data_IF_553478194420
#
_entry.id   IF_553478194420
#
_cell.length_a   1.000
_cell.length_b   1.000
_cell.length_c   1.000
_cell.angle_alpha   90.00
_cell.angle_beta   90.00
_cell.angle_gamma   90.00
#
_symmetry.space_group_name_H-M   'P 1'
#
loop_
_entity.id
_entity.type
_entity.pdbx_description
1 polymer ?
#
# COMPACT_ATOMS: atom_id res chain seq x y z
N UNK A 1 8.68 -10.72 11.23
CA UNK A 1 9.00 -11.73 10.09
C UNK A 1 9.92 -10.96 9.07
N UNK A 2 10.50 -12.04 8.79
CA UNK A 2 11.78 -11.32 8.00
C UNK A 2 11.88 -12.41 6.39
N UNK A 3 10.40 -11.72 5.96
CA UNK A 3 10.85 -12.54 4.50
C UNK A 3 9.84 -11.90 3.07
N UNK A 4 10.40 -11.41 2.13
CA UNK A 4 10.33 -10.61 1.19
C UNK A 4 11.09 -9.50 1.67
N UNK A 5 12.27 -9.00 0.67
CA UNK A 5 12.85 -8.14 0.61
C UNK A 5 14.60 -7.96 0.99
N UNK A 6 15.32 -9.01 0.37
CA UNK A 6 16.85 -8.60 0.49
C UNK A 6 17.54 -7.35 0.87
N UNK A 7 17.77 -7.20 1.98
CA UNK A 7 18.39 -6.00 2.08
C UNK A 7 17.88 -5.01 2.97
N UNK A 8 16.93 -5.08 2.21
CA UNK A 8 16.00 -3.43 2.91
C UNK A 8 15.56 -3.19 3.81
N UNK A 9 16.28 -2.42 4.93
CA UNK A 9 15.89 -2.19 6.51
C UNK A 9 14.89 -0.99 6.26
N UNK A 10 13.96 -1.00 7.08
CA UNK A 10 13.09 0.35 7.33
C UNK A 10 13.91 2.12 7.38
N UNK A 11 14.70 1.75 8.16
CA UNK A 11 16.12 3.03 8.73
C UNK A 11 16.62 3.23 7.51
N UNK A 12 17.48 2.65 6.65
CA UNK A 12 17.73 2.95 5.15
C UNK A 12 16.45 3.69 4.43
N UNK A 13 15.06 3.38 4.38
CA UNK A 13 14.09 4.04 3.54
C UNK A 13 13.64 5.47 4.09
N UNK A 14 13.46 5.31 5.47
CA UNK A 14 13.12 6.51 6.22
C UNK A 14 14.44 8.09 6.03
N UNK A 15 15.35 7.17 6.08
CA UNK A 15 16.87 8.20 5.66
C UNK A 15 16.50 8.76 4.29
N UNK A 16 16.48 7.86 3.66
CA UNK A 16 16.60 8.23 1.51
C UNK A 16 15.41 9.45 1.57
N UNK A 17 14.17 8.53 2.07
CA UNK A 17 12.90 10.48 2.62
C UNK A 17 13.64 11.44 3.01
N UNK A 18 13.93 10.91 4.41
CA UNK A 18 14.63 12.59 4.92
C UNK A 18 15.21 13.06 4.13
N UNK A 19 16.94 12.86 3.35
CA UNK A 19 17.84 13.03 2.49
C UNK A 19 16.86 13.69 1.15
N UNK A 20 16.03 13.55 0.54
CA UNK A 20 15.41 13.43 -0.30
C UNK A 20 14.42 15.07 -0.20
N UNK A 21 13.82 15.19 0.82
CA UNK A 21 13.37 15.97 1.60
C UNK A 21 13.79 17.30 1.44
N UNK A 22 14.73 16.82 2.41
CA UNK A 22 16.20 18.15 2.90
C UNK A 22 16.66 18.44 1.50
N UNK A 23 16.84 18.32 0.25
CA UNK A 23 17.10 19.08 -1.17
C UNK A 23 15.82 19.61 -1.91
N UNK A 24 14.54 19.20 -1.37
CA UNK A 24 12.97 20.04 -1.38
C UNK A 24 12.60 18.83 -2.84
N UNK A 25 12.95 17.67 -2.65
CA UNK A 25 12.48 16.77 -3.55
C UNK A 25 10.91 16.00 -2.58
N UNK A 26 10.09 16.05 -3.62
CA UNK A 26 8.70 15.22 -3.16
C UNK A 26 9.03 13.38 -3.32
N UNK A 27 8.40 12.92 -2.70
CA UNK A 27 8.52 11.42 -2.65
C UNK A 27 7.17 10.84 -3.07
N UNK A 28 7.65 10.20 -3.79
CA UNK A 28 6.45 8.93 -4.18
C UNK A 28 6.51 7.96 -3.38
N UNK A 29 5.61 7.55 -2.37
CA UNK A 29 6.00 5.78 -1.44
C UNK A 29 4.28 5.31 -1.97
N UNK A 30 4.52 3.87 -2.41
CA UNK A 30 3.91 3.06 -2.51
C UNK A 30 4.01 1.89 -1.75
N UNK A 31 2.98 1.54 -1.42
CA UNK A 31 2.48 0.21 -0.30
C UNK A 31 1.31 -0.72 -0.99
N UNK A 32 1.72 -2.22 -0.27
CA UNK A 32 1.23 -2.94 -0.98
C UNK A 32 0.33 -3.72 0.08
N UNK A 33 -0.85 -3.79 -0.13
CA UNK A 33 -1.90 -4.73 1.14
C UNK A 33 -2.03 -6.43 1.25
N UNK A 34 -2.00 -6.97 1.39
CA UNK A 34 -2.35 -8.43 1.35
C UNK A 34 -1.11 -9.28 0.90
N UNK A 35 -0.06 -8.62 1.16
CA UNK A 35 1.41 -9.62 0.88
C UNK A 35 1.14 -11.35 1.81
N UNK A 36 2.12 -12.41 1.27
CA UNK A 36 1.49 -13.48 1.90
C UNK A 36 2.04 -13.50 2.95
N UNK A 37 1.41 -13.78 3.84
CA UNK A 37 0.78 -14.38 5.65
C UNK A 37 1.03 -12.79 6.56
N UNK A 38 0.77 -11.44 5.52
CA UNK A 38 0.66 -10.15 6.23
C UNK A 38 -1.00 -10.31 6.98
N UNK A 39 -1.10 -10.24 8.28
CA UNK A 39 -2.21 -10.07 8.79
C UNK A 39 -2.75 -8.86 8.87
N UNK A 40 -4.53 -8.46 9.42
CA UNK A 40 -4.85 -7.17 9.30
C UNK A 40 -4.37 -6.30 10.25
N UNK A 41 -3.93 -6.91 11.79
CA UNK A 41 -3.44 -6.09 12.69
C UNK A 41 -2.02 -5.45 12.31
N UNK A 42 -1.25 -6.08 11.13
CA UNK A 42 0.13 -5.53 10.32
C UNK A 42 -0.15 -4.03 9.75
N UNK A 43 -1.48 -3.63 9.22
CA UNK A 43 -2.17 -2.65 8.60
C UNK A 43 -1.54 -1.09 9.39
N UNK A 44 -1.91 -1.22 10.16
CA UNK A 44 -1.38 -0.01 11.32
C UNK A 44 0.06 0.21 11.23
N UNK A 45 0.98 -0.69 11.01
CA UNK A 45 2.20 -0.45 10.73
C UNK A 45 2.90 0.50 9.41
N UNK A 46 1.68 0.55 8.57
CA UNK A 46 1.96 1.10 7.02
C UNK A 46 1.62 2.60 8.02
N UNK A 47 0.29 2.99 8.18
CA UNK A 47 0.50 4.24 8.42
C UNK A 47 1.53 5.08 9.52
N UNK A 48 1.62 4.54 10.70
CA UNK A 48 2.68 4.48 11.20
C UNK A 48 4.25 5.33 10.54
N UNK A 49 4.48 3.85 9.46
CA UNK A 49 5.50 4.35 8.78
C UNK A 49 5.76 5.84 8.12
N UNK A 50 4.24 5.72 7.29
CA UNK A 50 4.06 6.77 6.68
C UNK A 50 4.18 8.30 7.93
N UNK A 51 3.58 8.22 8.46
CA UNK A 51 4.21 9.29 10.13
C UNK A 51 5.07 9.72 10.36
N UNK A 52 5.87 8.28 10.36
CA UNK A 52 7.22 8.54 11.24
C UNK A 52 8.43 8.88 10.00
N UNK A 53 7.99 8.64 9.08
CA UNK A 53 8.64 8.65 7.54
C UNK A 53 8.66 10.30 7.28
N UNK A 54 7.94 11.00 7.94
CA UNK A 54 7.25 12.24 7.72
C UNK A 54 6.87 12.66 6.15
N UNK A 55 6.09 11.32 5.60
CA UNK A 55 5.51 11.41 4.43
C UNK A 55 4.29 12.22 4.93
N UNK A 56 3.80 13.40 3.52
CA UNK A 56 2.40 13.91 3.97
C UNK A 56 1.91 13.99 2.24
N UNK A 57 0.47 14.14 2.58
CA UNK A 57 -0.18 14.48 0.98
C UNK A 57 -0.87 15.99 0.99
N UNK A 58 -0.78 16.70 0.39
CA UNK A 58 -0.49 16.17 -1.10
C UNK A 58 0.75 16.74 -1.50
N UNK A 59 2.17 17.26 -0.39
CA UNK A 59 3.47 16.85 -0.96
C UNK A 59 3.97 15.86 -1.28
N UNK A 60 3.62 14.94 -1.08
CA UNK A 60 4.36 13.58 -1.39
C UNK A 60 2.70 13.00 -1.72
N UNK A 61 3.56 12.24 -3.15
CA UNK A 61 2.60 11.10 -3.68
C UNK A 61 2.34 9.73 -2.66
N UNK A 62 1.26 9.47 -1.78
CA UNK A 62 1.33 8.45 -0.76
C UNK A 62 0.08 6.93 -1.66
N UNK A 63 0.34 6.17 -2.09
CA UNK A 63 -0.41 5.48 -2.52
C UNK A 63 -0.27 4.02 -2.18
N UNK A 64 -1.41 3.59 -1.94
CA UNK A 64 -1.54 2.03 -1.52
C UNK A 64 -2.37 0.97 -2.34
N UNK A 65 -1.98 -0.29 -3.03
CA UNK A 65 -2.47 -1.01 -3.73
C UNK A 65 -2.85 -2.38 -2.79
N UNK A 66 -3.82 -3.05 -3.45
CA UNK A 66 -3.58 -4.76 -3.01
C UNK A 66 -3.14 -5.35 -3.88
N UNK A 67 -2.83 -6.78 -3.70
CA UNK A 67 -1.66 -7.24 -3.81
C UNK A 67 -2.30 -7.70 -5.36
N UNK A 68 -1.19 -7.94 -6.62
CA UNK A 68 -1.80 -7.70 -8.02
C UNK A 68 -0.64 -9.12 -7.98
N UNK A 69 -0.78 -10.25 -8.08
CA UNK A 69 -0.08 -11.25 -8.69
C UNK A 69 -0.09 -11.24 -10.55
N UNK A 70 1.25 -10.78 -10.64
CA UNK A 70 1.22 -11.05 -12.56
C UNK A 70 2.10 -12.23 -12.73
N UNK A 71 1.33 -12.43 -14.52
CA UNK A 71 1.98 -13.52 -15.13
C UNK A 71 3.38 -13.37 -15.08
N UNK A 72 4.26 -14.62 -15.04
CA UNK A 72 5.77 -14.37 -14.88
C UNK A 72 6.50 -14.41 -13.11
N UNK A 73 5.75 -14.17 -12.34
CA UNK A 73 6.00 -14.11 -11.22
C UNK A 73 5.49 -15.52 -10.21
N UNK A 74 6.96 -15.80 -9.72
CA UNK A 74 6.56 -16.97 -8.40
C UNK A 74 5.26 -16.66 -7.97
N UNK A 75 4.75 -15.83 -7.47
CA UNK A 75 3.33 -15.53 -6.60
C UNK A 75 1.96 -16.14 -7.40
N UNK A 76 2.36 -15.59 -8.92
CA UNK A 76 1.39 -16.15 -9.98
C UNK A 76 1.50 -17.55 -10.27
N UNK A 77 2.66 -17.98 -10.62
CA UNK A 77 2.71 -19.61 -11.17
C UNK A 77 2.73 -20.45 -10.12
N UNK A 78 2.76 -19.89 -8.35
CA UNK A 78 2.14 -21.16 -7.30
C UNK A 78 1.53 -20.34 -6.30
N UNK A 79 0.67 -19.54 -6.47
CA UNK A 79 -0.12 -18.74 -5.47
C UNK A 79 -0.28 -19.65 -4.31
N UNK A 80 -0.56 -21.15 -4.03
CA UNK A 80 -0.84 -22.11 -3.47
C UNK A 80 0.32 -22.28 -2.07
N UNK A 81 1.60 -21.93 -2.65
CA UNK A 81 2.69 -22.13 -1.68
C UNK A 81 2.63 -20.87 -0.55
N UNK A 82 2.17 -19.66 -1.28
CA UNK A 82 2.33 -18.44 -0.24
C UNK A 82 0.62 -18.11 0.25
N UNK A 83 -0.11 -18.99 0.38
CA UNK A 83 -1.42 -19.09 1.53
C UNK A 83 -2.24 -18.63 0.23
N UNK A 84 -1.78 -17.95 -0.98
CA UNK A 84 -2.65 -17.20 -2.01
C UNK A 84 -3.56 -18.19 -2.74
N UNK A 85 -4.66 -17.36 -2.71
CA UNK A 85 -5.76 -17.73 -4.34
C UNK A 85 -5.95 -16.74 -5.27
N UNK A 86 -5.68 -17.10 -6.19
CA UNK A 86 -6.04 -15.82 -7.41
C UNK A 86 -7.70 -15.79 -7.92
N UNK A 87 -8.56 -14.93 -7.66
CA UNK A 87 -10.43 -15.46 -7.70
C UNK A 87 -10.34 -14.40 -8.54
N UNK A 88 -9.35 -14.02 -9.60
CA UNK A 88 -9.65 -13.28 -10.69
C UNK A 88 -8.82 -12.72 -11.73
N UNK A 89 -9.00 -13.47 -12.92
CA UNK A 89 -8.12 -13.20 -14.20
C UNK A 89 -8.30 -12.05 -14.92
N UNK A 90 -9.26 -11.30 -15.05
CA UNK A 90 -9.92 -10.45 -15.73
C UNK A 90 -8.80 -9.04 -15.21
N UNK A 91 -7.45 -9.10 -16.72
CA UNK A 91 -6.17 -8.37 -16.63
C UNK A 91 -6.83 -6.49 -15.98
N UNK A 92 -8.48 -5.92 -16.71
CA UNK A 92 -8.81 -4.87 -16.34
C UNK A 92 -8.98 -4.62 -15.27
N UNK A 93 -8.77 -5.61 -14.38
CA UNK A 93 -9.15 -5.45 -12.75
C UNK A 93 -7.44 -5.36 -12.12
N UNK A 94 -6.33 -5.79 -12.25
CA UNK A 94 -5.00 -5.87 -12.13
C UNK A 94 -4.52 -4.75 -12.01
N UNK A 95 -5.25 -3.81 -11.55
CA UNK A 95 -4.80 -2.25 -11.14
C UNK A 95 -4.22 -1.40 -9.65
N UNK A 96 -4.40 -2.26 -9.07
CA UNK A 96 -4.01 -1.88 -7.08
C UNK A 96 -4.79 -1.74 -6.86
N UNK A 97 -6.56 -1.65 -7.19
CA UNK A 97 -7.32 -0.95 -7.11
C UNK A 97 -8.66 -2.17 -6.89
N UNK A 98 -8.66 -2.89 -7.03
CA UNK A 98 -9.28 -4.39 -6.95
C UNK A 98 -8.30 -5.72 -6.59
N UNK A 99 -9.39 -5.94 -5.20
CA UNK A 99 -8.90 -7.52 -5.09
C UNK A 99 -9.44 -8.28 -5.61
N UNK A 100 -7.93 -8.90 -6.29
CA UNK A 100 -7.85 -9.92 -7.44
C UNK A 100 -7.24 -11.00 -6.79
N UNK A 101 -7.10 -11.27 -5.23
CA UNK A 101 -6.64 -12.39 -4.31
C UNK A 101 -7.64 -12.80 -3.26
N UNK A 102 -7.21 -13.53 -2.53
CA UNK A 102 -7.73 -14.33 -1.20
C UNK A 102 -6.62 -14.76 -0.22
N UNK A 103 -6.57 -14.34 0.66
CA UNK A 103 -4.70 -15.23 1.77
C UNK A 103 -6.23 -15.73 2.52
N UNK A 104 -4.91 -16.68 3.36
CA UNK A 104 -5.63 -17.30 4.54
C UNK A 104 -5.61 -16.60 5.57
N UNK A 105 -4.19 -15.48 5.39
CA UNK A 105 -4.12 -15.09 6.97
C UNK A 105 -4.84 -13.70 6.82
N UNK A 106 -4.97 -13.00 5.73
CA UNK A 106 -5.49 -11.70 5.36
C UNK A 106 -7.25 -11.79 4.80
N UNK A 107 -8.16 -12.03 5.33
CA UNK A 107 -9.48 -12.53 4.12
C UNK A 107 -9.75 -11.04 3.84
N UNK A 108 -10.43 -11.14 2.33
CA UNK A 108 -10.60 -10.36 1.35
C UNK A 108 -11.65 -8.97 2.26
N UNK A 109 -12.95 -9.64 2.65
CA UNK A 109 -13.44 -8.27 3.55
C UNK A 109 -12.60 -7.61 4.18
N UNK A 110 -11.40 -8.31 5.27
CA UNK A 110 -10.75 -7.48 5.97
C UNK A 110 -9.90 -6.26 5.28
N UNK A 111 -9.14 -7.26 4.18
CA UNK A 111 -8.47 -6.17 3.54
C UNK A 111 -8.99 -5.25 2.94
N UNK A 112 -10.40 -5.25 2.48
CA UNK A 112 -10.90 -4.53 1.59
C UNK A 112 -11.36 -3.39 2.83
N UNK A 113 -11.72 -3.45 3.82
CA UNK A 113 -11.66 -2.68 5.01
C UNK A 113 -10.74 -1.71 5.62
N UNK A 114 -9.85 -2.60 5.96
CA UNK A 114 -8.18 -2.28 6.12
C UNK A 114 -7.85 -0.55 4.93
N UNK A 115 -8.50 -1.15 3.23
CA UNK A 115 -7.95 -0.63 2.25
C UNK A 115 -8.65 1.21 2.34
N UNK A 116 -9.77 0.34 3.05
CA UNK A 116 -10.81 1.74 2.66
C UNK A 116 -10.56 2.43 4.32
N UNK A 117 -10.51 1.70 5.07
CA UNK A 117 -9.76 2.99 6.31
C UNK A 117 -7.96 3.63 5.86
N UNK A 118 -7.41 3.21 5.75
CA UNK A 118 -5.96 3.75 5.10
C UNK A 118 -6.41 5.28 4.02
N UNK A 119 -7.05 4.77 3.35
CA UNK A 119 -7.33 5.70 1.90
C UNK A 119 -8.43 6.87 2.92
N UNK A 120 -9.48 6.48 3.69
CA UNK A 120 -10.26 7.46 4.42
C UNK A 120 -8.92 8.84 5.56
N UNK A 121 -8.11 7.33 6.24
CA UNK A 121 -7.17 8.10 6.77
C UNK A 121 -6.72 9.12 6.14
N UNK A 122 -5.70 9.00 4.86
CA UNK A 122 -5.12 9.64 4.09
C UNK A 122 -5.54 10.58 3.31
N UNK A 123 -6.73 10.45 3.23
CA UNK A 123 -7.53 12.06 2.60
C UNK A 123 -8.26 12.19 3.43
N UNK A 124 -8.58 12.62 4.80
CA UNK A 124 -8.93 13.47 5.83
C UNK A 124 -8.88 14.55 5.61
N UNK A 125 -7.64 15.47 5.25
CA UNK A 125 -7.24 16.69 4.97
C UNK A 125 -7.34 17.23 3.69
N UNK A 126 -7.96 16.31 2.51
CA UNK A 126 -8.34 17.06 1.42
C UNK A 126 -9.53 17.18 1.19
N UNK A 127 -10.32 16.80 2.25
CA UNK A 127 -11.79 17.14 1.87
C UNK A 127 -12.17 18.61 2.58
N UNK A 128 -11.55 19.56 2.78
CA UNK A 128 -11.75 20.86 3.34
C UNK A 128 -11.20 21.76 2.59
N UNK A 129 -10.16 21.54 2.00
CA UNK A 129 -9.64 23.25 0.94
C UNK A 129 -9.70 23.09 -0.02
N UNK A 130 -10.39 22.20 -0.80
CA UNK A 130 -10.42 21.79 -2.10
C UNK A 130 -11.98 22.00 -2.83
N UNK A 131 -12.85 22.40 -2.07
CA UNK A 131 -14.10 22.15 -2.13
C UNK A 131 -14.56 24.13 -2.21
N UNK A 132 -13.12 25.37 -1.17
CA UNK A 132 -13.65 26.58 -1.47
C UNK A 132 -12.73 27.16 -2.79
N UNK A 133 -12.21 26.62 -3.72
CA UNK A 133 -11.98 26.85 -5.19
C UNK A 133 -12.88 26.51 -6.29
N UNK A 134 -14.24 27.00 -6.29
CA UNK A 134 -14.62 26.32 -6.99
C UNK A 134 -15.84 27.61 -7.63
N UNK A 135 -15.93 29.05 -7.19
CA UNK A 135 -16.99 29.30 -7.13
C UNK A 135 -16.22 30.94 -7.55
N UNK A 136 -16.08 31.67 -8.35
CA UNK A 136 -16.14 33.09 -8.69
C UNK A 136 -16.47 32.85 -10.05
#
# INVERSE_FOLDING_TARGET
>A
MKHIRKGLKIENVKRAIKLAKEVGFKVKASFILGLPYQKPDETEGILKFVEEAGLQTPMDLITINMLCPFPGTDLYDDPGKYGITITNKNWTLYNGLNCVTESTTFPRDQLIDSYMEIVENNFKDLTWSTMEYGGS
#
